data_IF_298463210923
#
_entry.id   IF_298463210923
#
_cell.length_a   1.000
_cell.length_b   1.000
_cell.length_c   1.000
_cell.angle_alpha   90.00
_cell.angle_beta   90.00
_cell.angle_gamma   90.00
#
_symmetry.space_group_name_H-M   'P 1'
#
loop_
_entity.id
_entity.type
_entity.pdbx_description
1 polymer ?
2 polymer ?
3 non-polymer ?
4 water ?
#
# COMPACT_ATOMS: atom_id res chain seq x y z
N UNK A 1 26.92 6.72 11.20
CA UNK A 1 26.41 5.51 11.92
C UNK A 1 24.96 5.20 11.59
N UNK A 2 24.15 6.24 11.46
CA UNK A 2 22.74 6.10 11.14
C UNK A 2 22.49 6.40 9.66
N UNK A 3 21.68 5.57 9.02
CA UNK A 3 21.40 5.75 7.61
C UNK A 3 19.90 5.81 7.33
N UNK A 4 19.57 6.41 6.19
CA UNK A 4 18.19 6.52 5.74
C UNK A 4 18.04 5.46 4.65
N UNK A 5 16.91 4.78 4.66
CA UNK A 5 16.64 3.74 3.67
C UNK A 5 15.26 3.94 3.08
N UNK A 6 15.18 3.90 1.75
CA UNK A 6 13.88 4.04 1.10
C UNK A 6 13.69 3.07 -0.07
N UNK A 7 12.44 2.78 -0.39
CA UNK A 7 12.12 1.85 -1.46
C UNK A 7 11.70 2.45 -2.79
N UNK A 8 12.07 1.73 -3.85
CA UNK A 8 11.74 2.07 -5.23
C UNK A 8 11.49 0.74 -5.91
N UNK A 9 10.93 0.77 -7.11
CA UNK A 9 10.67 -0.44 -7.85
C UNK A 9 12.01 -1.09 -8.19
N UNK A 10 12.15 -2.34 -7.76
CA UNK A 10 13.37 -3.11 -8.02
C UNK A 10 14.59 -2.83 -7.16
N UNK A 11 14.43 -2.04 -6.10
CA UNK A 11 15.58 -1.73 -5.24
C UNK A 11 15.24 -1.05 -3.92
N UNK A 12 16.25 -0.94 -3.06
CA UNK A 12 16.14 -0.26 -1.78
C UNK A 12 17.38 0.67 -1.78
N UNK A 13 17.14 1.97 -1.64
CA UNK A 13 18.23 2.95 -1.63
C UNK A 13 18.72 3.23 -0.21
N UNK A 14 19.97 3.67 -0.12
CA UNK A 14 20.60 3.98 1.16
C UNK A 14 21.41 5.27 1.11
N UNK A 15 21.25 6.10 2.13
CA UNK A 15 22.01 7.35 2.23
C UNK A 15 22.24 7.71 3.69
N UNK A 16 23.48 8.12 4.02
CA UNK A 16 23.92 8.51 5.35
C UNK A 16 23.21 9.71 5.93
N UNK A 17 23.09 9.72 7.26
CA UNK A 17 22.47 10.79 8.01
C UNK A 17 23.48 11.26 9.05
N UNK A 18 24.19 12.35 8.77
CA UNK A 18 25.16 12.88 9.71
C UNK A 18 24.58 14.13 10.38
N UNK A 19 24.15 13.96 11.63
CA UNK A 19 23.55 15.03 12.42
C UNK A 19 22.36 15.71 11.75
N UNK A 20 21.25 14.97 11.65
CA UNK A 20 20.01 15.45 11.04
C UNK A 20 20.15 15.98 9.61
N UNK A 21 21.20 15.55 8.91
CA UNK A 21 21.44 15.99 7.54
C UNK A 21 21.61 14.81 6.57
N UNK A 22 20.93 14.87 5.44
CA UNK A 22 21.03 13.81 4.43
C UNK A 22 22.26 14.02 3.55
N UNK A 23 23.12 13.01 3.46
CA UNK A 23 24.31 13.09 2.61
C UNK A 23 23.89 12.61 1.23
N UNK A 24 23.22 13.50 0.49
CA UNK A 24 22.69 13.18 -0.85
C UNK A 24 23.69 12.65 -1.86
N UNK A 25 24.90 13.20 -1.84
CA UNK A 25 25.95 12.78 -2.77
C UNK A 25 26.49 11.39 -2.49
N UNK A 26 26.21 10.88 -1.29
CA UNK A 26 26.66 9.57 -0.85
C UNK A 26 25.60 8.47 -0.99
N UNK A 27 24.47 8.82 -1.59
CA UNK A 27 23.38 7.88 -1.80
C UNK A 27 23.76 6.76 -2.79
N UNK A 28 23.76 5.53 -2.28
CA UNK A 28 24.09 4.36 -3.10
C UNK A 28 23.05 3.29 -2.83
N UNK A 29 22.90 2.36 -3.77
CA UNK A 29 21.94 1.28 -3.62
C UNK A 29 22.33 0.32 -2.51
N UNK A 30 21.36 -0.01 -1.67
CA UNK A 30 21.58 -0.94 -0.58
C UNK A 30 21.42 -2.36 -1.14
N UNK A 31 20.40 -2.54 -1.95
CA UNK A 31 20.11 -3.85 -2.51
C UNK A 31 19.31 -3.72 -3.79
N UNK A 32 19.62 -4.60 -4.74
CA UNK A 32 18.90 -4.66 -6.00
C UNK A 32 18.12 -5.97 -6.06
N UNK A 33 16.80 -5.86 -6.16
CA UNK A 33 15.94 -7.04 -6.28
C UNK A 33 15.06 -6.68 -7.47
N UNK A 34 15.62 -6.78 -8.69
CA UNK A 34 15.02 -6.47 -9.99
C UNK A 34 13.57 -6.89 -10.26
N UNK A 35 13.19 -8.09 -9.82
CA UNK A 35 11.82 -8.54 -10.05
C UNK A 35 10.77 -7.99 -9.08
N UNK A 36 11.20 -7.36 -8.00
CA UNK A 36 10.26 -6.87 -6.98
C UNK A 36 9.88 -5.39 -6.92
N UNK A 37 8.74 -5.14 -6.30
CA UNK A 37 8.24 -3.78 -6.09
C UNK A 37 8.19 -3.68 -4.56
N UNK A 38 9.29 -3.20 -3.99
CA UNK A 38 9.42 -3.05 -2.54
C UNK A 38 8.51 -1.91 -2.07
N UNK A 39 7.67 -2.20 -1.08
CA UNK A 39 6.75 -1.19 -0.56
C UNK A 39 7.06 -0.78 0.88
N UNK A 40 6.92 -1.71 1.82
CA UNK A 40 7.20 -1.39 3.21
C UNK A 40 8.62 -1.69 3.65
N UNK A 41 9.14 -0.89 4.58
CA UNK A 41 10.49 -1.09 5.11
C UNK A 41 10.52 -0.92 6.62
N UNK A 42 11.38 -1.68 7.28
CA UNK A 42 11.54 -1.60 8.73
C UNK A 42 12.99 -1.98 9.06
N UNK A 43 13.43 -1.65 10.26
CA UNK A 43 14.80 -1.95 10.63
C UNK A 43 14.93 -2.49 12.05
N UNK A 44 15.60 -3.63 12.19
CA UNK A 44 15.82 -4.27 13.48
C UNK A 44 17.14 -3.75 14.05
N UNK A 45 17.05 -2.92 15.09
CA UNK A 45 18.22 -2.32 15.71
C UNK A 45 19.19 -3.23 16.44
N UNK A 46 18.75 -4.41 16.88
CA UNK A 46 19.66 -5.31 17.60
C UNK A 46 20.59 -6.10 16.69
N UNK A 47 20.06 -6.62 15.58
CA UNK A 47 20.87 -7.38 14.63
C UNK A 47 21.26 -6.60 13.39
N UNK A 48 20.77 -5.36 13.29
CA UNK A 48 21.04 -4.49 12.14
C UNK A 48 20.51 -5.15 10.87
N UNK A 49 19.23 -5.49 10.87
CA UNK A 49 18.61 -6.14 9.71
C UNK A 49 17.45 -5.33 9.14
N UNK A 50 17.45 -5.21 7.82
CA UNK A 50 16.42 -4.49 7.09
C UNK A 50 15.30 -5.46 6.66
N UNK A 51 14.05 -5.11 6.98
CA UNK A 51 12.90 -5.92 6.59
C UNK A 51 12.08 -5.16 5.55
N UNK A 52 11.42 -5.91 4.66
CA UNK A 52 10.60 -5.31 3.60
C UNK A 52 9.42 -6.16 3.15
N UNK A 53 8.50 -5.50 2.46
CA UNK A 53 7.33 -6.18 1.90
C UNK A 53 7.40 -5.95 0.40
N UNK A 54 7.01 -6.97 -0.35
CA UNK A 54 7.01 -6.93 -1.81
C UNK A 54 5.61 -7.30 -2.31
N UNK A 55 5.00 -6.41 -3.07
CA UNK A 55 3.66 -6.65 -3.61
C UNK A 55 3.66 -7.36 -4.96
N UNK A 56 4.85 -7.59 -5.51
CA UNK A 56 5.00 -8.24 -6.80
C UNK A 56 4.81 -9.77 -6.77
N UNK A 57 5.55 -10.46 -5.91
CA UNK A 57 5.45 -11.91 -5.82
C UNK A 57 4.10 -12.45 -5.32
N UNK A 58 3.62 -11.98 -4.14
CA UNK A 58 4.15 -11.01 -3.19
C UNK A 58 4.99 -11.71 -2.12
N UNK A 59 5.68 -10.95 -1.28
CA UNK A 59 6.51 -11.54 -0.24
C UNK A 59 7.02 -10.56 0.81
N UNK A 60 7.61 -11.12 1.86
CA UNK A 60 8.20 -10.36 2.95
C UNK A 60 9.60 -10.93 3.09
N UNK A 61 10.60 -10.05 3.08
CA UNK A 61 11.97 -10.50 3.18
C UNK A 61 12.85 -9.68 4.10
N UNK A 62 14.11 -10.11 4.21
CA UNK A 62 15.08 -9.43 5.06
C UNK A 62 16.52 -9.68 4.61
N UNK A 63 17.40 -8.76 5.01
CA UNK A 63 18.82 -8.84 4.69
C UNK A 63 19.59 -7.98 5.68
N UNK A 64 20.77 -8.45 6.08
CA UNK A 64 21.61 -7.71 7.01
C UNK A 64 22.05 -6.41 6.33
N UNK A 65 22.20 -5.35 7.12
CA UNK A 65 22.62 -4.07 6.60
C UNK A 65 24.05 -4.16 6.08
N UNK A 66 24.87 -4.93 6.79
CA UNK A 66 26.27 -5.11 6.44
C UNK A 66 26.48 -6.31 5.52
N UNK A 67 26.50 -6.04 4.21
CA UNK A 67 26.69 -7.10 3.22
C UNK A 67 25.41 -7.84 2.91
N UNK A 68 25.10 -8.84 3.73
CA UNK A 68 23.89 -9.65 3.61
C UNK A 68 23.18 -9.89 2.28
N UNK A 69 22.96 -11.18 2.01
CA UNK A 69 22.25 -11.61 0.81
C UNK A 69 20.75 -11.56 1.16
N UNK A 70 19.90 -11.06 0.25
CA UNK A 70 18.45 -10.98 0.52
C UNK A 70 17.79 -12.34 0.65
N UNK A 71 16.97 -12.51 1.69
CA UNK A 71 16.26 -13.78 1.91
C UNK A 71 14.78 -13.54 2.18
N UNK A 72 13.94 -14.32 1.51
CA UNK A 72 12.49 -14.24 1.66
C UNK A 72 12.03 -15.12 2.82
N UNK A 73 11.22 -14.56 3.72
CA UNK A 73 10.72 -15.34 4.86
C UNK A 73 9.28 -15.81 4.69
N UNK A 74 8.46 -15.03 3.97
CA UNK A 74 7.07 -15.39 3.75
C UNK A 74 6.63 -15.16 2.30
N UNK A 75 5.91 -16.14 1.74
CA UNK A 75 5.39 -16.10 0.37
C UNK A 75 3.93 -16.54 0.34
N UNK A 76 3.64 -17.64 1.04
CA UNK A 76 2.31 -18.24 1.08
C UNK A 76 1.23 -17.35 1.69
N UNK A 77 -0.01 -17.58 1.28
CA UNK A 77 -1.17 -16.87 1.79
C UNK A 77 -0.97 -15.38 2.07
N UNK A 78 -0.41 -14.68 1.08
CA UNK A 78 -0.16 -13.25 1.18
C UNK A 78 -0.94 -12.52 0.11
N UNK A 79 -1.47 -11.35 0.49
CA UNK A 79 -2.22 -10.54 -0.44
C UNK A 79 -1.38 -9.37 -0.93
N UNK A 80 -1.53 -8.23 -0.28
CA UNK A 80 -0.79 -7.02 -0.62
C UNK A 80 -0.14 -6.39 0.63
N UNK A 81 1.01 -6.93 1.06
CA UNK A 81 1.72 -6.41 2.25
C UNK A 81 2.32 -5.04 1.93
N UNK A 82 1.90 -4.02 2.65
CA UNK A 82 2.37 -2.66 2.37
C UNK A 82 3.01 -1.89 3.51
N UNK A 83 3.09 -2.51 4.66
CA UNK A 83 3.70 -1.87 5.82
C UNK A 83 4.19 -2.98 6.72
N UNK A 84 5.34 -2.77 7.36
CA UNK A 84 5.90 -3.76 8.25
C UNK A 84 6.60 -3.06 9.41
N UNK A 85 6.35 -3.56 10.63
CA UNK A 85 6.93 -3.02 11.85
C UNK A 85 7.52 -4.16 12.68
N UNK A 86 8.46 -3.84 13.56
CA UNK A 86 9.10 -4.87 14.36
C UNK A 86 9.03 -4.69 15.86
N UNK A 87 9.24 -5.80 16.57
CA UNK A 87 9.30 -5.82 18.02
C UNK A 87 10.72 -6.36 18.21
N UNK A 88 11.68 -5.46 18.35
CA UNK A 88 13.07 -5.85 18.50
C UNK A 88 13.36 -6.56 19.83
N UNK A 89 12.45 -6.43 20.80
CA UNK A 89 12.61 -7.06 22.10
C UNK A 89 12.06 -8.48 22.07
N UNK A 90 10.78 -8.60 21.69
CA UNK A 90 10.13 -9.90 21.61
C UNK A 90 10.52 -10.70 20.39
N UNK A 91 11.22 -10.07 19.45
CA UNK A 91 11.70 -10.72 18.21
C UNK A 91 10.57 -11.11 17.25
N UNK A 92 9.69 -10.16 16.94
CA UNK A 92 8.59 -10.45 16.02
C UNK A 92 8.34 -9.32 15.01
N UNK A 93 7.63 -9.64 13.94
CA UNK A 93 7.28 -8.67 12.91
C UNK A 93 5.76 -8.50 12.86
N UNK A 94 5.32 -7.37 12.33
CA UNK A 94 3.90 -7.05 12.18
C UNK A 94 3.76 -6.48 10.78
N UNK A 95 2.63 -6.72 10.11
CA UNK A 95 2.46 -6.15 8.79
C UNK A 95 1.00 -5.96 8.40
N UNK A 96 0.77 -5.05 7.47
CA UNK A 96 -0.56 -4.78 6.97
C UNK A 96 -0.72 -5.45 5.61
N UNK A 97 -1.94 -5.88 5.31
CA UNK A 97 -2.25 -6.53 4.05
C UNK A 97 -3.58 -5.93 3.64
N UNK A 98 -3.55 -5.09 2.60
CA UNK A 98 -4.75 -4.40 2.12
C UNK A 98 -5.61 -5.20 1.13
N UNK A 99 -5.19 -6.42 0.84
CA UNK A 99 -5.93 -7.31 -0.07
C UNK A 99 -6.71 -8.30 0.79
N UNK A 100 -6.00 -9.06 1.63
CA UNK A 100 -6.62 -10.03 2.54
C UNK A 100 -7.26 -9.33 3.75
N UNK A 101 -7.06 -8.02 3.82
CA UNK A 101 -7.61 -7.18 4.88
C UNK A 101 -7.26 -7.59 6.29
N UNK A 102 -5.97 -7.57 6.59
CA UNK A 102 -5.55 -7.96 7.92
C UNK A 102 -4.20 -7.46 8.36
N UNK A 103 -3.94 -7.66 9.65
CA UNK A 103 -2.69 -7.31 10.28
C UNK A 103 -2.21 -8.60 10.93
N UNK A 104 -1.07 -9.08 10.48
CA UNK A 104 -0.52 -10.31 11.02
C UNK A 104 0.76 -10.05 11.81
N UNK A 105 1.08 -10.99 12.67
CA UNK A 105 2.28 -10.92 13.48
C UNK A 105 2.94 -12.29 13.33
N UNK A 106 4.28 -12.31 13.35
CA UNK A 106 5.02 -13.56 13.20
C UNK A 106 6.45 -13.40 13.75
N UNK A 107 7.16 -14.52 13.89
CA UNK A 107 8.53 -14.50 14.37
C UNK A 107 9.43 -13.83 13.32
N UNK A 108 10.61 -13.38 13.72
CA UNK A 108 11.53 -12.73 12.80
C UNK A 108 11.79 -13.56 11.52
N UNK A 109 11.85 -14.88 11.67
CA UNK A 109 12.09 -15.75 10.51
C UNK A 109 10.82 -16.08 9.72
N UNK A 110 9.71 -15.44 10.09
CA UNK A 110 8.46 -15.66 9.39
C UNK A 110 7.58 -16.82 9.86
N UNK A 111 8.04 -17.58 10.85
CA UNK A 111 7.24 -18.70 11.34
C UNK A 111 6.24 -18.31 12.42
N UNK A 112 5.31 -19.21 12.69
CA UNK A 112 4.27 -19.04 13.70
C UNK A 112 3.38 -17.82 13.49
N UNK A 113 2.89 -17.70 12.25
CA UNK A 113 2.00 -16.61 11.88
C UNK A 113 0.71 -16.62 12.70
N UNK A 114 0.20 -15.42 12.96
CA UNK A 114 -1.04 -15.25 13.69
C UNK A 114 -1.71 -14.00 13.13
N UNK A 115 -3.01 -14.12 12.84
CA UNK A 115 -3.76 -12.98 12.34
C UNK A 115 -4.17 -12.19 13.57
N UNK A 116 -3.51 -11.06 13.77
CA UNK A 116 -3.79 -10.20 14.92
C UNK A 116 -5.16 -9.54 14.79
N UNK A 117 -5.45 -8.98 13.61
CA UNK A 117 -6.73 -8.33 13.35
C UNK A 117 -7.15 -8.60 11.92
N UNK A 118 -8.45 -8.72 11.67
CA UNK A 118 -8.92 -8.97 10.31
C UNK A 118 -10.34 -8.50 10.04
N UNK A 119 -10.82 -7.59 10.88
CA UNK A 119 -12.15 -7.02 10.72
C UNK A 119 -11.95 -5.52 10.81
N UNK A 120 -12.81 -4.75 10.16
CA UNK A 120 -12.67 -3.29 10.18
C UNK A 120 -11.46 -2.78 9.41
N UNK A 121 -10.87 -3.62 8.59
CA UNK A 121 -9.69 -3.24 7.80
C UNK A 121 -10.05 -3.29 6.32
N UNK A 122 -9.85 -2.19 5.63
CA UNK A 122 -10.15 -2.10 4.21
C UNK A 122 -8.88 -1.77 3.42
N UNK A 123 -8.17 -0.73 3.85
CA UNK A 123 -6.93 -0.33 3.21
C UNK A 123 -5.82 -0.01 4.22
N UNK A 124 -5.50 -0.97 5.12
CA UNK A 124 -4.44 -0.68 6.09
C UNK A 124 -3.15 -0.50 5.31
N UNK A 125 -2.25 0.32 5.82
CA UNK A 125 -1.00 0.54 5.11
C UNK A 125 0.12 0.81 6.10
N UNK A 126 0.21 2.03 6.61
CA UNK A 126 1.24 2.36 7.57
C UNK A 126 1.08 1.62 8.88
N UNK A 127 2.20 1.18 9.45
CA UNK A 127 2.17 0.49 10.74
C UNK A 127 3.52 0.62 11.45
N UNK A 128 3.47 0.95 12.74
CA UNK A 128 4.68 1.10 13.55
C UNK A 128 4.48 0.55 14.95
N UNK A 129 5.59 0.27 15.62
CA UNK A 129 5.58 -0.25 16.98
C UNK A 129 6.32 0.68 17.91
N UNK A 130 6.11 0.47 19.20
CA UNK A 130 6.78 1.18 20.29
C UNK A 130 6.99 0.01 21.26
N UNK A 131 7.94 -0.88 20.93
CA UNK A 131 8.26 -2.06 21.73
C UNK A 131 8.42 -1.87 23.23
N UNK A 132 9.03 -0.76 23.64
CA UNK A 132 9.24 -0.52 25.06
C UNK A 132 7.93 -0.34 25.85
N UNK A 133 6.94 0.35 25.25
CA UNK A 133 5.66 0.56 25.93
C UNK A 133 4.57 -0.45 25.51
N UNK A 134 4.91 -1.33 24.56
CA UNK A 134 3.98 -2.34 24.09
C UNK A 134 2.80 -1.89 23.25
N UNK A 135 3.00 -0.84 22.45
CA UNK A 135 1.93 -0.34 21.61
C UNK A 135 2.13 -0.46 20.10
N UNK A 136 1.02 -0.69 19.40
CA UNK A 136 0.99 -0.84 17.95
C UNK A 136 0.09 0.26 17.37
N UNK A 137 0.51 0.85 16.25
CA UNK A 137 -0.25 1.91 15.59
C UNK A 137 -0.30 1.68 14.07
N UNK A 138 -1.44 1.99 13.45
CA UNK A 138 -1.54 1.82 12.01
C UNK A 138 -2.54 2.76 11.35
N UNK A 139 -2.42 2.90 10.04
CA UNK A 139 -3.34 3.74 9.27
C UNK A 139 -4.15 2.86 8.35
N UNK A 140 -5.34 3.33 8.01
CA UNK A 140 -6.23 2.62 7.09
C UNK A 140 -6.77 3.75 6.24
N UNK A 141 -6.31 3.83 4.99
CA UNK A 141 -6.77 4.91 4.12
C UNK A 141 -8.13 4.75 3.48
N UNK A 142 -8.94 3.86 4.06
CA UNK A 142 -10.33 3.58 3.65
C UNK A 142 -10.96 4.88 3.15
N UNK A 143 -11.18 4.98 1.84
CA UNK A 143 -11.73 6.19 1.24
C UNK A 143 -12.91 6.79 2.00
N UNK A 144 -13.83 5.93 2.42
CA UNK A 144 -15.03 6.37 3.13
C UNK A 144 -14.84 6.66 4.62
N UNK A 145 -14.02 5.85 5.28
CA UNK A 145 -13.78 6.04 6.71
C UNK A 145 -12.31 5.85 7.08
N UNK A 146 -11.45 6.80 6.68
CA UNK A 146 -10.02 6.72 6.98
C UNK A 146 -9.79 6.80 8.50
N UNK A 147 -8.74 6.14 8.98
CA UNK A 147 -8.49 6.18 10.42
C UNK A 147 -7.06 5.83 10.84
N UNK A 148 -6.72 6.27 12.05
CA UNK A 148 -5.44 5.98 12.67
C UNK A 148 -5.87 5.15 13.87
N UNK A 149 -5.37 3.92 13.97
CA UNK A 149 -5.75 3.07 15.09
C UNK A 149 -4.56 2.65 15.93
N UNK A 150 -4.86 2.22 17.15
CA UNK A 150 -3.83 1.74 18.04
C UNK A 150 -4.36 0.53 18.79
N UNK A 151 -3.42 -0.26 19.30
CA UNK A 151 -3.76 -1.44 20.09
C UNK A 151 -2.49 -1.86 20.79
N UNK A 152 -2.62 -2.77 21.75
CA UNK A 152 -1.45 -3.29 22.44
C UNK A 152 -0.80 -4.21 21.39
N UNK A 153 0.50 -4.44 21.51
CA UNK A 153 1.17 -5.32 20.57
C UNK A 153 0.69 -6.76 20.72
N UNK A 154 0.09 -7.06 21.88
CA UNK A 154 -0.44 -8.41 22.16
C UNK A 154 -1.81 -8.66 21.54
N UNK A 155 -2.40 -7.63 20.93
CA UNK A 155 -3.69 -7.80 20.28
C UNK A 155 -4.90 -7.29 21.03
N UNK A 156 -4.72 -6.85 22.28
CA UNK A 156 -5.83 -6.33 23.07
C UNK A 156 -5.90 -4.80 22.95
N UNK A 157 -6.97 -4.25 23.50
CA UNK A 157 -7.19 -2.81 23.55
C UNK A 157 -7.14 -2.04 22.21
N UNK A 158 -7.79 -2.60 21.20
CA UNK A 158 -7.85 -1.93 19.91
C UNK A 158 -8.80 -0.74 20.01
N UNK A 159 -8.42 0.38 19.40
CA UNK A 159 -9.27 1.57 19.42
C UNK A 159 -8.84 2.58 18.37
N UNK A 160 -9.78 3.40 17.95
CA UNK A 160 -9.53 4.44 16.96
C UNK A 160 -8.95 5.65 17.68
N UNK A 161 -7.85 6.17 17.13
CA UNK A 161 -7.16 7.33 17.70
C UNK A 161 -7.60 8.62 17.00
N UNK A 162 -7.72 8.58 15.68
CA UNK A 162 -8.13 9.74 14.89
C UNK A 162 -9.03 9.22 13.78
N UNK A 163 -10.08 9.98 13.46
CA UNK A 163 -11.05 9.58 12.46
C UNK A 163 -11.49 10.76 11.60
N UNK A 164 -11.70 11.89 12.25
CA UNK A 164 -12.11 13.12 11.58
C UNK A 164 -10.95 13.82 10.91
N UNK A 165 -11.28 14.62 9.90
CA UNK A 165 -10.29 15.37 9.15
C UNK A 165 -9.10 14.54 8.66
N UNK A 166 -9.40 13.36 8.16
CA UNK A 166 -8.39 12.46 7.60
C UNK A 166 -8.84 12.18 6.17
N UNK A 167 -7.89 12.09 5.25
CA UNK A 167 -8.21 11.80 3.86
C UNK A 167 -7.58 10.51 3.42
N UNK A 168 -6.27 10.54 3.20
CA UNK A 168 -5.52 9.36 2.80
C UNK A 168 -4.28 9.22 3.70
N UNK A 169 -4.46 8.77 4.95
CA UNK A 169 -3.30 8.61 5.84
C UNK A 169 -2.49 7.41 5.36
N UNK A 170 -1.42 7.69 4.60
CA UNK A 170 -0.59 6.64 4.04
C UNK A 170 0.49 6.04 4.92
N UNK A 171 1.08 6.85 5.77
CA UNK A 171 2.12 6.36 6.64
C UNK A 171 2.13 7.07 7.98
N UNK A 172 2.67 6.42 8.99
CA UNK A 172 2.77 7.05 10.30
C UNK A 172 4.08 6.67 10.97
N UNK A 173 4.42 7.40 12.02
CA UNK A 173 5.66 7.13 12.71
C UNK A 173 5.52 7.52 14.17
N UNK A 174 6.27 6.87 15.04
CA UNK A 174 6.20 7.18 16.46
C UNK A 174 7.55 7.51 17.04
N UNK A 175 7.61 8.61 17.78
CA UNK A 175 8.85 9.05 18.43
C UNK A 175 8.67 8.88 19.94
N UNK A 176 9.37 7.89 20.48
CA UNK A 176 9.31 7.54 21.90
C UNK A 176 9.59 8.66 22.91
N UNK A 177 10.58 9.50 22.64
CA UNK A 177 10.91 10.58 23.57
C UNK A 177 9.79 11.59 23.71
N UNK A 178 9.36 12.15 22.58
CA UNK A 178 8.30 13.14 22.61
C UNK A 178 6.89 12.55 22.71
N UNK A 179 6.79 11.22 22.78
CA UNK A 179 5.50 10.53 22.85
C UNK A 179 4.58 11.12 21.77
N UNK A 180 5.14 11.20 20.56
CA UNK A 180 4.45 11.78 19.43
C UNK A 180 4.22 10.81 18.27
N UNK A 181 2.97 10.69 17.88
CA UNK A 181 2.59 9.85 16.76
C UNK A 181 2.26 10.80 15.61
N UNK A 182 3.00 10.68 14.52
CA UNK A 182 2.77 11.54 13.37
C UNK A 182 2.42 10.71 12.14
N UNK A 183 1.58 11.26 11.28
CA UNK A 183 1.22 10.59 10.05
C UNK A 183 1.25 11.60 8.91
N UNK A 184 1.33 11.12 7.68
CA UNK A 184 1.33 11.97 6.50
C UNK A 184 0.05 11.62 5.75
N UNK A 185 -0.67 12.64 5.30
CA UNK A 185 -1.95 12.43 4.64
C UNK A 185 -1.98 13.00 3.24
N UNK A 186 -2.14 12.13 2.24
CA UNK A 186 -2.17 12.56 0.85
C UNK A 186 -3.53 13.07 0.40
N UNK A 187 -4.47 13.11 1.34
CA UNK A 187 -5.82 13.59 1.05
C UNK A 187 -6.01 14.99 1.59
N UNK A 188 -5.56 15.22 2.83
CA UNK A 188 -5.64 16.53 3.47
C UNK A 188 -4.36 17.32 3.17
N UNK A 189 -3.42 16.67 2.49
CA UNK A 189 -2.13 17.27 2.11
C UNK A 189 -1.32 17.81 3.29
N UNK A 190 -1.25 17.02 4.36
CA UNK A 190 -0.49 17.44 5.52
C UNK A 190 0.07 16.34 6.40
N UNK A 191 0.87 16.75 7.37
CA UNK A 191 1.47 15.85 8.34
C UNK A 191 0.87 16.26 9.68
N UNK A 192 0.40 15.27 10.45
CA UNK A 192 -0.18 15.58 11.75
C UNK A 192 0.45 14.73 12.83
N UNK A 193 0.68 15.35 13.99
CA UNK A 193 1.27 14.68 15.13
C UNK A 193 0.32 14.80 16.30
N UNK A 194 0.38 13.82 17.18
CA UNK A 194 -0.47 13.81 18.35
C UNK A 194 0.14 12.92 19.43
N UNK A 195 -0.25 13.18 20.68
CA UNK A 195 0.19 12.37 21.80
C UNK A 195 -0.97 11.41 22.03
N UNK A 196 -0.73 10.09 21.93
CA UNK A 196 -1.79 9.09 22.12
C UNK A 196 -2.57 9.22 23.43
N UNK A 197 -1.97 9.89 24.42
CA UNK A 197 -2.63 10.11 25.71
C UNK A 197 -3.69 11.20 25.61
N UNK A 198 -3.39 12.24 24.81
CA UNK A 198 -4.30 13.37 24.57
C UNK A 198 -4.49 13.41 23.05
N UNK A 199 -5.26 12.46 22.50
CA UNK A 199 -5.55 12.34 21.06
C UNK A 199 -6.19 13.55 20.38
N UNK A 200 -6.97 14.32 21.14
CA UNK A 200 -7.64 15.48 20.59
C UNK A 200 -6.81 16.63 20.04
N UNK A 201 -5.61 16.83 20.59
CA UNK A 201 -4.74 17.91 20.15
C UNK A 201 -3.75 17.49 19.05
N UNK A 202 -3.97 18.00 17.84
CA UNK A 202 -3.13 17.68 16.70
C UNK A 202 -2.31 18.84 16.13
N UNK A 203 -0.98 18.65 16.07
CA UNK A 203 -0.09 19.64 15.48
C UNK A 203 -0.19 19.37 13.99
N UNK A 204 -0.27 20.40 13.16
CA UNK A 204 -0.35 20.15 11.73
C UNK A 204 0.62 20.96 10.89
N UNK A 205 1.25 20.28 9.95
CA UNK A 205 2.17 20.89 9.01
C UNK A 205 1.47 20.79 7.65
N UNK A 206 1.29 21.92 6.98
CA UNK A 206 0.61 21.94 5.69
C UNK A 206 1.55 21.97 4.49
N UNK A 207 0.98 21.80 3.31
CA UNK A 207 1.77 21.85 2.09
C UNK A 207 2.37 20.57 1.56
N UNK A 208 2.01 19.41 2.11
CA UNK A 208 2.55 18.14 1.63
C UNK A 208 1.81 17.70 0.36
N UNK A 209 2.54 17.62 -0.74
CA UNK A 209 1.97 17.26 -2.04
C UNK A 209 1.29 15.89 -2.14
N UNK A 210 2.07 14.81 -2.04
CA UNK A 210 1.50 13.47 -2.10
C UNK A 210 2.38 12.49 -1.35
N UNK A 211 2.36 12.58 -0.01
CA UNK A 211 3.16 11.74 0.87
C UNK A 211 2.71 10.29 0.82
N UNK A 212 3.66 9.37 0.85
CA UNK A 212 3.35 7.95 0.86
C UNK A 212 3.78 7.29 2.16
N UNK A 213 5.03 7.52 2.58
CA UNK A 213 5.53 6.93 3.81
C UNK A 213 6.31 7.95 4.60
N UNK A 214 6.50 7.68 5.87
CA UNK A 214 7.23 8.60 6.73
C UNK A 214 7.92 7.85 7.85
N UNK A 215 9.00 8.44 8.33
CA UNK A 215 9.77 7.91 9.43
C UNK A 215 10.32 9.12 10.17
N UNK A 216 10.77 8.92 11.39
CA UNK A 216 11.28 10.04 12.16
C UNK A 216 12.64 9.80 12.80
N UNK A 217 13.33 10.91 13.04
CA UNK A 217 14.64 10.91 13.68
C UNK A 217 14.68 12.19 14.52
N UNK A 218 14.21 12.08 15.76
CA UNK A 218 14.17 13.21 16.68
C UNK A 218 13.08 14.21 16.35
N UNK A 219 13.50 15.44 16.06
CA UNK A 219 12.58 16.53 15.72
C UNK A 219 12.24 16.56 14.21
N UNK A 220 13.01 15.83 13.42
CA UNK A 220 12.80 15.78 11.97
C UNK A 220 11.96 14.62 11.42
N UNK A 221 11.17 14.92 10.41
CA UNK A 221 10.34 13.92 9.75
C UNK A 221 10.89 13.73 8.34
N UNK A 222 10.92 12.49 7.88
CA UNK A 222 11.40 12.22 6.53
C UNK A 222 10.29 11.44 5.82
N UNK A 223 9.75 12.03 4.76
CA UNK A 223 8.70 11.36 4.01
C UNK A 223 8.98 11.23 2.52
N UNK A 224 8.36 10.22 1.90
CA UNK A 224 8.50 9.99 0.47
C UNK A 224 7.28 10.60 -0.20
N UNK A 225 7.50 11.26 -1.33
CA UNK A 225 6.43 11.93 -2.04
C UNK A 225 6.33 11.46 -3.48
N UNK A 226 5.10 11.10 -3.88
CA UNK A 226 4.80 10.61 -5.22
C UNK A 226 4.72 11.71 -6.29
N UNK A 227 4.34 12.91 -5.87
CA UNK A 227 4.21 14.03 -6.79
C UNK A 227 5.59 14.60 -7.15
N UNK A 228 6.42 14.83 -6.14
CA UNK A 228 7.75 15.41 -6.33
C UNK A 228 8.86 14.39 -6.58
N UNK A 229 8.57 13.12 -6.39
CA UNK A 229 9.57 12.06 -6.55
C UNK A 229 10.81 12.35 -5.73
N UNK A 230 10.62 12.65 -4.45
CA UNK A 230 11.75 12.94 -3.58
C UNK A 230 11.49 12.60 -2.13
N UNK A 231 12.58 12.56 -1.36
CA UNK A 231 12.51 12.31 0.08
C UNK A 231 12.59 13.71 0.68
N UNK A 232 11.58 14.07 1.46
CA UNK A 232 11.53 15.39 2.06
C UNK A 232 11.70 15.35 3.58
N UNK A 233 12.62 16.19 4.07
CA UNK A 233 12.89 16.31 5.51
C UNK A 233 12.17 17.54 6.05
N UNK A 234 11.34 17.34 7.07
CA UNK A 234 10.59 18.43 7.68
C UNK A 234 10.81 18.50 9.18
N UNK A 235 10.90 19.71 9.71
CA UNK A 235 11.08 19.92 11.15
C UNK A 235 9.70 20.16 11.78
N UNK A 236 9.39 19.38 12.80
CA UNK A 236 8.10 19.46 13.49
C UNK A 236 7.73 20.86 14.00
N UNK A 237 8.47 21.33 15.01
CA UNK A 237 8.23 22.62 15.64
C UNK A 237 8.17 23.83 14.70
N UNK A 238 9.29 24.20 14.11
CA UNK A 238 9.32 25.35 13.21
C UNK A 238 8.49 25.18 11.94
N UNK A 239 7.99 23.96 11.71
CA UNK A 239 7.17 23.65 10.54
C UNK A 239 7.79 24.12 9.23
N UNK A 240 9.08 23.86 9.09
CA UNK A 240 9.82 24.26 7.90
C UNK A 240 10.28 23.03 7.11
N UNK A 241 10.52 23.23 5.83
CA UNK A 241 11.02 22.15 4.97
C UNK A 241 12.53 22.26 5.04
N UNK A 242 13.15 21.34 5.77
CA UNK A 242 14.59 21.36 5.95
C UNK A 242 15.39 21.07 4.69
N UNK A 243 15.02 20.02 3.95
CA UNK A 243 15.76 19.62 2.77
C UNK A 243 15.00 18.62 1.91
N UNK A 244 15.45 18.43 0.68
CA UNK A 244 14.82 17.47 -0.24
C UNK A 244 15.90 16.73 -1.02
N UNK A 245 15.64 15.45 -1.30
CA UNK A 245 16.57 14.63 -2.06
C UNK A 245 15.85 14.03 -3.26
N UNK A 246 16.34 14.34 -4.45
CA UNK A 246 15.77 13.79 -5.68
C UNK A 246 16.71 12.74 -6.23
N UNK A 247 16.36 11.45 -6.11
CA UNK A 247 17.26 10.42 -6.65
C UNK A 247 17.30 10.59 -8.17
N UNK A 248 18.46 10.38 -8.79
CA UNK A 248 18.60 10.54 -10.24
C UNK A 248 17.57 9.75 -11.06
N UNK A 249 17.31 8.52 -10.64
CA UNK A 249 16.32 7.68 -11.32
C UNK A 249 14.98 8.05 -10.69
N UNK A 250 14.25 8.93 -11.36
CA UNK A 250 12.97 9.44 -10.86
C UNK A 250 11.75 8.51 -10.90
N UNK A 251 11.89 7.30 -10.34
CA UNK A 251 10.78 6.36 -10.28
C UNK A 251 10.03 6.53 -8.95
N UNK A 252 8.86 5.91 -8.84
CA UNK A 252 8.02 6.02 -7.65
C UNK A 252 8.71 5.57 -6.36
N UNK A 253 8.76 6.46 -5.38
CA UNK A 253 9.37 6.16 -4.08
C UNK A 253 8.31 5.54 -3.17
N UNK A 254 8.70 4.56 -2.35
CA UNK A 254 7.75 3.93 -1.44
C UNK A 254 8.12 4.07 0.04
N UNK A 255 8.23 2.94 0.74
CA UNK A 255 8.55 2.96 2.16
C UNK A 255 9.86 3.64 2.52
N UNK A 256 9.98 4.04 3.76
CA UNK A 256 11.17 4.71 4.26
C UNK A 256 11.37 4.37 5.73
N UNK A 257 12.61 4.13 6.11
CA UNK A 257 12.94 3.79 7.49
C UNK A 257 14.35 4.27 7.83
N UNK A 258 14.65 4.36 9.11
CA UNK A 258 15.97 4.82 9.54
C UNK A 258 16.76 3.70 10.22
N UNK A 259 17.97 3.48 9.72
CA UNK A 259 18.86 2.46 10.27
C UNK A 259 19.68 3.06 11.40
N UNK A 260 19.26 2.83 12.63
CA UNK A 260 19.97 3.35 13.80
C UNK A 260 21.18 2.50 14.12
N UNK A 261 22.22 3.14 14.66
CA UNK A 261 23.47 2.45 15.02
C UNK A 261 23.31 1.60 16.28
N UNK A 262 22.25 1.87 17.03
CA UNK A 262 21.93 1.14 18.25
C UNK A 262 20.47 1.39 18.60
N UNK A 263 19.88 0.53 19.43
CA UNK A 263 18.49 0.67 19.82
C UNK A 263 18.20 1.92 20.67
N UNK B 1 29.90 -0.50 -26.94
CA UNK B 1 30.75 0.50 -26.22
C UNK B 1 29.93 1.61 -25.55
N UNK B 2 28.99 2.26 -26.28
CA UNK B 2 28.21 3.32 -25.63
C UNK B 2 27.28 2.73 -24.56
N UNK B 3 26.86 3.55 -23.60
CA UNK B 3 25.97 3.10 -22.54
C UNK B 3 24.69 2.50 -23.11
N UNK B 4 24.35 1.26 -22.73
CA UNK B 4 23.13 0.63 -23.23
C UNK B 4 21.94 1.18 -22.45
N UNK B 5 21.67 2.47 -22.65
CA UNK B 5 20.60 3.17 -21.95
C UNK B 5 19.88 4.16 -22.84
N UNK B 6 18.60 4.40 -22.58
CA UNK B 6 17.81 5.34 -23.39
C UNK B 6 18.14 6.79 -23.04
N UNK B 7 17.68 7.71 -23.88
CA UNK B 7 17.86 9.14 -23.68
C UNK B 7 19.18 9.71 -23.20
N UNK B 8 20.27 9.37 -23.88
CA UNK B 8 21.58 9.90 -23.52
C UNK B 8 21.96 9.85 -22.05
N UNK B 9 21.46 8.84 -21.34
CA UNK B 9 21.77 8.72 -19.93
C UNK B 9 23.16 8.11 -19.75
N UNK B 10 23.86 8.57 -18.73
CA UNK B 10 25.18 8.04 -18.40
C UNK B 10 24.92 6.70 -17.70
N UNK B 11 25.96 5.88 -17.58
CA UNK B 11 25.81 4.59 -16.92
C UNK B 11 27.03 4.20 -16.11
N UNK B 12 26.84 3.20 -15.25
CA UNK B 12 27.91 2.69 -14.43
C UNK B 12 27.96 1.17 -14.60
N UNK B 13 29.15 0.64 -14.78
CA UNK B 13 29.32 -0.81 -14.92
C UNK B 13 30.39 -1.30 -13.95
N UNK B 14 30.02 -2.30 -13.16
CA UNK B 14 30.93 -2.89 -12.19
C UNK B 14 31.42 -4.19 -12.80
N UNK B 15 32.57 -4.17 -13.48
CA UNK B 15 33.13 -5.36 -14.13
C UNK B 15 33.25 -6.63 -13.26
N UNK B 16 33.44 -6.46 -11.94
CA UNK B 16 33.55 -7.61 -11.04
C UNK B 16 32.26 -8.44 -11.02
N UNK B 17 31.12 -7.76 -11.00
CA UNK B 17 29.79 -8.42 -10.99
C UNK B 17 29.13 -8.21 -12.37
N UNK B 18 29.81 -7.47 -13.24
CA UNK B 18 29.35 -7.17 -14.60
C UNK B 18 28.00 -6.46 -14.76
N UNK B 19 27.38 -6.03 -13.66
CA UNK B 19 26.09 -5.36 -13.76
C UNK B 19 26.24 -3.91 -14.19
N UNK B 20 25.44 -3.52 -15.18
CA UNK B 20 25.44 -2.16 -15.67
C UNK B 20 24.17 -1.46 -15.20
N UNK B 21 24.35 -0.23 -14.74
CA UNK B 21 23.25 0.56 -14.24
C UNK B 21 23.12 1.89 -14.98
N UNK B 22 21.95 2.14 -15.57
CA UNK B 22 21.70 3.41 -16.24
C UNK B 22 21.42 4.40 -15.12
N UNK B 23 21.97 5.60 -15.22
CA UNK B 23 21.75 6.60 -14.19
C UNK B 23 20.29 7.06 -14.18
N UNK B 24 19.79 7.36 -15.37
CA UNK B 24 18.42 7.82 -15.54
C UNK B 24 17.62 6.83 -16.37
N UNK B 25 16.30 6.91 -16.27
CA UNK B 25 15.39 6.05 -17.01
C UNK B 25 14.21 6.85 -17.47
N UNK B 26 13.67 6.51 -18.65
CA UNK B 26 12.50 7.26 -19.16
C UNK B 26 11.27 7.02 -18.27
N UNK B 27 10.37 8.01 -18.25
CA UNK B 27 9.16 7.95 -17.44
C UNK B 27 8.34 6.67 -17.62
N UNK B 28 7.98 6.05 -16.50
CA UNK B 28 7.18 4.84 -16.56
C UNK B 28 8.01 3.57 -16.47
N UNK B 29 9.31 3.68 -16.70
CA UNK B 29 10.21 2.52 -16.66
C UNK B 29 10.97 2.45 -15.31
N UNK B 30 11.57 1.30 -15.04
CA UNK B 30 12.35 1.10 -13.83
C UNK B 30 13.39 0.01 -14.07
N UNK B 31 14.18 -0.29 -13.04
CA UNK B 31 15.21 -1.30 -13.16
C UNK B 31 16.57 -0.73 -13.54
N UNK B 32 17.61 -1.53 -13.38
CA UNK B 32 18.97 -1.12 -13.68
C UNK B 32 19.17 -0.64 -15.12
N UNK B 33 18.56 -1.34 -16.09
CA UNK B 33 18.69 -0.96 -17.49
C UNK B 33 17.36 -0.41 -18.04
N UNK B 34 16.47 0.01 -17.16
CA UNK B 34 15.15 0.51 -17.55
C UNK B 34 14.47 -0.61 -18.35
N UNK B 35 14.76 -1.85 -17.97
CA UNK B 35 14.22 -3.03 -18.65
C UNK B 35 12.79 -3.37 -18.28
N UNK B 36 12.22 -2.68 -17.31
CA UNK B 36 10.86 -2.97 -16.90
C UNK B 36 10.03 -1.73 -16.64
N UNK B 37 8.75 -1.93 -16.34
CA UNK B 37 7.87 -0.81 -16.07
C UNK B 37 7.72 -0.61 -14.58
N UNK B 38 7.55 0.65 -14.21
CA UNK B 38 7.37 1.04 -12.83
C UNK B 38 5.96 0.62 -12.41
N UNK B 39 5.73 0.47 -11.11
CA UNK B 39 4.42 0.12 -10.62
C UNK B 39 3.49 1.23 -11.07
N UNK B 40 2.31 0.85 -11.58
CA UNK B 40 1.35 1.83 -12.08
C UNK B 40 1.38 1.88 -13.61
N UNK B 41 2.32 1.14 -14.20
CA UNK B 41 2.50 1.06 -15.65
C UNK B 41 2.59 -0.41 -16.05
N UNK B 42 2.51 -0.66 -17.35
CA UNK B 42 2.61 -2.01 -17.86
C UNK B 42 3.24 -1.97 -19.25
N UNK B 43 3.88 -3.07 -19.62
CA UNK B 43 4.51 -3.15 -20.92
C UNK B 43 5.74 -4.03 -20.92
N UNK B 44 6.57 -3.83 -21.95
CA UNK B 44 7.82 -4.55 -22.14
C UNK B 44 8.65 -3.58 -22.98
N UNK B 45 9.24 -2.58 -22.31
CA UNK B 45 10.07 -1.53 -22.93
C UNK B 45 11.25 -1.98 -23.81
N UNK B 46 11.92 -3.05 -23.43
CA UNK B 46 13.06 -3.53 -24.21
C UNK B 46 12.77 -4.79 -25.03
N UNK B 47 11.52 -5.24 -25.02
CA UNK B 47 11.15 -6.43 -25.76
C UNK B 47 11.88 -7.67 -25.26
N UNK B 48 11.88 -7.84 -23.95
CA UNK B 48 12.57 -8.97 -23.32
C UNK B 48 11.88 -10.32 -23.54
N UNK B 49 10.57 -10.29 -23.80
CA UNK B 49 9.80 -11.52 -24.04
C UNK B 49 8.60 -11.28 -24.94
N UNK B 50 8.86 -10.57 -26.03
CA UNK B 50 7.84 -10.23 -27.00
C UNK B 50 8.19 -8.92 -27.65
N UNK B 51 7.43 -8.48 -28.67
CA UNK B 51 7.71 -7.21 -29.34
C UNK B 51 7.76 -6.05 -28.34
N UNK B 52 8.44 -4.97 -28.71
CA UNK B 52 8.54 -3.82 -27.85
C UNK B 52 7.17 -3.19 -27.58
N UNK B 53 6.91 -2.96 -26.29
CA UNK B 53 5.68 -2.31 -25.84
C UNK B 53 6.10 -1.27 -24.80
N UNK B 54 6.07 0.00 -25.19
CA UNK B 54 6.45 1.07 -24.28
C UNK B 54 5.55 1.10 -23.05
N UNK B 55 6.14 1.36 -21.90
CA UNK B 55 5.38 1.40 -20.66
C UNK B 55 4.35 2.52 -20.71
N UNK B 56 3.13 2.18 -20.33
CA UNK B 56 2.07 3.17 -20.29
C UNK B 56 1.24 2.88 -19.04
N UNK B 57 0.55 3.90 -18.51
CA UNK B 57 -0.27 3.73 -17.31
C UNK B 57 -1.33 2.64 -17.43
N UNK B 58 -1.64 2.00 -16.31
CA UNK B 58 -2.66 0.95 -16.27
C UNK B 58 -3.94 1.44 -16.96
N UNK B 59 -4.51 0.60 -17.82
CA UNK B 59 -5.76 0.93 -18.51
C UNK B 59 -6.88 0.13 -17.85
N UNK B 60 -7.57 0.75 -16.90
CA UNK B 60 -8.63 0.06 -16.17
C UNK B 60 -9.96 0.80 -16.08
N UNK B 61 -10.29 1.54 -17.13
CA UNK B 61 -11.53 2.30 -17.21
C UNK B 61 -11.81 3.18 -16.00
N UNK B 62 -10.75 3.75 -15.43
CA UNK B 62 -10.86 4.62 -14.26
C UNK B 62 -11.51 3.91 -13.08
N UNK B 63 -11.42 2.59 -13.06
CA UNK B 63 -12.00 1.82 -11.97
C UNK B 63 -10.97 1.28 -10.98
N UNK B 64 -9.86 2.01 -10.86
CA UNK B 64 -8.81 1.66 -9.92
C UNK B 64 -8.52 2.89 -9.08
N UNK B 65 -7.98 2.69 -7.89
CA UNK B 65 -7.67 3.82 -6.99
C UNK B 65 -6.24 4.29 -7.19
N UNK B 66 -6.04 5.57 -7.50
CA UNK B 66 -4.70 6.16 -7.72
C UNK B 66 -3.81 6.09 -6.47
N UNK B 67 -4.42 5.90 -5.29
CA UNK B 67 -3.68 5.81 -4.04
C UNK B 67 -3.23 4.39 -3.72
N UNK B 68 -3.68 3.43 -4.52
CA UNK B 68 -3.31 2.04 -4.34
C UNK B 68 -2.04 1.73 -5.11
N UNK B 69 -1.35 0.66 -4.73
CA UNK B 69 -0.15 0.21 -5.41
C UNK B 69 -0.50 -1.17 -6.00
N UNK B 70 0.21 -1.60 -7.04
CA UNK B 70 -0.08 -2.89 -7.65
C UNK B 70 -1.45 -2.95 -8.32
N UNK B 71 -1.85 -1.83 -8.90
CA UNK B 71 -3.13 -1.73 -9.59
C UNK B 71 -3.26 -2.64 -10.81
N UNK B 72 -2.16 -2.92 -11.51
CA UNK B 72 -2.20 -3.80 -12.67
C UNK B 72 -0.91 -4.58 -12.87
N UNK B 73 -0.99 -5.71 -13.57
CA UNK B 73 0.16 -6.54 -13.88
C UNK B 73 1.10 -5.72 -14.78
N UNK B 74 2.36 -5.58 -14.36
CA UNK B 74 3.33 -4.77 -15.10
C UNK B 74 3.77 -5.26 -16.48
N UNK B 75 3.40 -6.49 -16.83
CA UNK B 75 3.74 -7.06 -18.13
C UNK B 75 2.54 -7.09 -19.07
N UNK B 76 1.43 -7.67 -18.60
CA UNK B 76 0.20 -7.80 -19.40
C UNK B 76 -0.76 -6.62 -19.33
N UNK B 77 -0.80 -5.94 -18.20
CA UNK B 77 -1.70 -4.82 -18.05
C UNK B 77 -3.00 -5.23 -17.37
N UNK B 78 -3.08 -6.49 -16.96
CA UNK B 78 -4.27 -7.00 -16.29
C UNK B 78 -4.53 -6.21 -15.00
N UNK B 79 -5.70 -5.59 -14.92
CA UNK B 79 -6.10 -4.83 -13.74
C UNK B 79 -6.29 -5.78 -12.56
N UNK B 80 -5.60 -5.49 -11.45
CA UNK B 80 -5.64 -6.34 -10.28
C UNK B 80 -6.46 -5.86 -9.08
N UNK B 81 -6.70 -4.55 -8.98
CA UNK B 81 -7.44 -4.02 -7.85
C UNK B 81 -8.61 -3.11 -8.26
N UNK B 82 -9.59 -3.69 -8.97
CA UNK B 82 -10.75 -2.93 -9.42
C UNK B 82 -11.61 -2.53 -8.23
N UNK B 83 -12.13 -1.30 -8.26
CA UNK B 83 -12.98 -0.83 -7.18
C UNK B 83 -14.40 -0.59 -7.69
N UNK B 84 -15.25 0.01 -6.84
CA UNK B 84 -16.64 0.27 -7.19
C UNK B 84 -17.34 -1.05 -7.55
N UNK B 85 -16.83 -2.13 -6.96
CA UNK B 85 -17.34 -3.50 -7.17
C UNK B 85 -17.23 -4.03 -8.59
N UNK B 86 -16.34 -3.44 -9.40
CA UNK B 86 -16.14 -3.90 -10.78
C UNK B 86 -15.11 -5.04 -10.78
N UNK B 87 -14.92 -5.66 -11.93
CA UNK B 87 -13.99 -6.77 -12.07
C UNK B 87 -13.63 -7.02 -13.54
N UNK B 88 -12.86 -8.08 -13.79
CA UNK B 88 -12.45 -8.42 -15.14
C UNK B 88 -11.10 -7.81 -15.49
N UNK B 89 -10.50 -8.31 -16.57
CA UNK B 89 -9.20 -7.86 -17.05
C UNK B 89 -9.02 -6.33 -17.12
N UNK B 90 -10.06 -5.61 -17.52
CA UNK B 90 -9.98 -4.15 -17.61
C UNK B 90 -10.98 -3.47 -16.66
N UNK B 91 -11.44 -4.21 -15.65
CA UNK B 91 -12.45 -3.69 -14.71
C UNK B 91 -13.70 -3.33 -15.54
N UNK B 92 -13.95 -4.14 -16.56
CA UNK B 92 -15.06 -3.93 -17.50
C UNK B 92 -16.34 -4.74 -17.23
N UNK B 93 -16.45 -5.32 -16.04
CA UNK B 93 -17.64 -6.07 -15.66
C UNK B 93 -17.87 -5.90 -14.16
N UNK B 94 -19.00 -6.40 -13.67
CA UNK B 94 -19.29 -6.32 -12.25
C UNK B 94 -18.90 -7.64 -11.61
N UNK B 95 -18.61 -7.60 -10.31
CA UNK B 95 -18.28 -8.81 -9.58
C UNK B 95 -19.56 -9.62 -9.46
N UNK B 96 -19.42 -10.90 -9.15
CA UNK B 96 -20.55 -11.79 -8.96
C UNK B 96 -21.45 -11.25 -7.85
N UNK B 97 -22.73 -11.11 -8.15
CA UNK B 97 -23.67 -10.62 -7.15
C UNK B 97 -23.90 -9.12 -7.20
N UNK B 98 -23.42 -8.49 -8.26
CA UNK B 98 -23.58 -7.04 -8.43
C UNK B 98 -24.11 -6.75 -9.82
N UNK B 99 -24.72 -5.57 -10.00
CA UNK B 99 -25.27 -5.21 -11.30
C UNK B 99 -25.03 -3.74 -11.61
N UNK B 100 -25.17 -3.40 -12.89
CA UNK B 100 -24.97 -2.03 -13.33
C UNK B 100 -23.98 -1.94 -14.48
N UNK B 101 -23.56 -0.71 -14.78
CA UNK B 101 -22.62 -0.44 -15.86
C UNK B 101 -21.28 -0.02 -15.24
N UNK B 102 -20.28 -0.91 -15.27
CA UNK B 102 -18.97 -0.58 -14.69
C UNK B 102 -18.31 0.62 -15.36
N UNK B 103 -18.69 0.89 -16.61
CA UNK B 103 -18.12 2.02 -17.34
C UNK B 103 -18.88 3.33 -17.12
N UNK B 104 -19.88 3.30 -16.26
CA UNK B 104 -20.67 4.50 -15.94
C UNK B 104 -19.73 5.56 -15.35
N UNK B 105 -19.98 6.84 -15.66
CA UNK B 105 -19.16 7.95 -15.17
C UNK B 105 -19.23 8.11 -13.66
N UNK B 106 -20.45 8.11 -13.13
CA UNK B 106 -20.69 8.25 -11.70
C UNK B 106 -20.48 6.89 -11.03
N UNK B 107 -19.57 6.82 -10.04
CA UNK B 107 -19.27 5.58 -9.33
C UNK B 107 -20.48 4.98 -8.62
N UNK B 108 -21.42 5.84 -8.24
CA UNK B 108 -22.65 5.43 -7.55
C UNK B 108 -23.46 4.46 -8.40
N UNK B 109 -23.70 4.80 -9.67
CA UNK B 109 -24.45 3.90 -10.52
C UNK B 109 -23.59 3.00 -11.38
N UNK B 110 -22.55 2.41 -10.78
CA UNK B 110 -21.68 1.46 -11.46
C UNK B 110 -22.18 0.08 -11.05
N UNK B 111 -21.41 -0.67 -10.27
CA UNK B 111 -21.81 -2.00 -9.84
C UNK B 111 -22.36 -2.03 -8.41
N UNK B 112 -23.67 -2.25 -8.27
CA UNK B 112 -24.31 -2.29 -6.97
C UNK B 112 -24.69 -3.72 -6.61
N UNK B 113 -24.80 -4.00 -5.31
CA UNK B 113 -25.17 -5.33 -4.83
C UNK B 113 -26.59 -5.69 -5.24
N UNK B 114 -26.76 -6.92 -5.72
CA UNK B 114 -28.08 -7.40 -6.12
C UNK B 114 -29.01 -7.41 -4.91
N UNK B 115 -28.49 -7.87 -3.77
CA UNK B 115 -29.26 -7.93 -2.52
C UNK B 115 -30.61 -8.63 -2.69
N UNK B 116 -30.58 -9.78 -3.36
CA UNK B 116 -31.79 -10.55 -3.60
C UNK B 116 -32.33 -11.13 -2.29
N UNK B 117 -33.63 -11.04 -2.12
CA UNK B 117 -34.32 -11.56 -0.94
C UNK B 117 -34.24 -13.08 -1.01
N UNK B 118 -33.67 -13.72 0.03
CA UNK B 118 -33.53 -15.19 0.10
C UNK B 118 -34.83 -15.99 0.13
N UNK B 119 -35.95 -15.33 0.44
CA UNK B 119 -37.24 -16.02 0.48
C UNK B 119 -37.97 -15.91 -0.86
N UNK B 120 -37.91 -14.74 -1.47
CA UNK B 120 -38.60 -14.53 -2.72
C UNK B 120 -37.86 -14.83 -4.01
N UNK B 121 -36.56 -15.15 -3.90
CA UNK B 121 -35.75 -15.43 -5.08
C UNK B 121 -35.57 -16.92 -5.34
N UNK B 122 -35.71 -17.30 -6.61
CA UNK B 122 -35.57 -18.69 -7.06
C UNK B 122 -34.22 -19.27 -6.62
N UNK B 123 -34.27 -20.44 -5.99
CA UNK B 123 -33.07 -21.14 -5.53
C UNK B 123 -32.11 -20.32 -4.66
N UNK B 124 -32.61 -19.23 -4.08
CA UNK B 124 -31.81 -18.35 -3.23
C UNK B 124 -30.58 -17.76 -3.92
N UNK B 125 -30.68 -17.57 -5.23
CA UNK B 125 -29.59 -17.01 -6.03
C UNK B 125 -29.20 -15.62 -5.56
N UNK B 126 -27.92 -15.31 -5.69
CA UNK B 126 -27.39 -14.00 -5.29
C UNK B 126 -27.13 -13.09 -6.47
N UNK B 127 -27.12 -13.65 -7.69
CA UNK B 127 -26.90 -12.88 -8.91
C UNK B 127 -28.20 -12.24 -9.40
N UNK B 128 -28.08 -11.31 -10.34
CA UNK B 128 -29.27 -10.65 -10.87
C UNK B 128 -29.03 -10.09 -12.27
N UNK B 129 -30.09 -9.58 -12.90
CA UNK B 129 -29.98 -9.02 -14.24
C UNK B 129 -28.90 -7.95 -14.27
N UNK B 130 -27.94 -8.06 -15.20
CA UNK B 130 -26.82 -7.12 -15.34
C UNK B 130 -27.18 -5.65 -15.52
N UNK B 131 -28.37 -5.38 -16.06
CA UNK B 131 -28.81 -4.01 -16.29
C UNK B 131 -29.87 -3.50 -15.33
N UNK B 132 -30.96 -4.24 -15.18
CA UNK B 132 -32.06 -3.85 -14.30
C UNK B 132 -31.83 -4.22 -12.85
N UNK B 133 -31.00 -5.23 -12.62
CA UNK B 133 -30.73 -5.68 -11.26
C UNK B 133 -31.82 -6.58 -10.72
N UNK B 134 -32.84 -6.80 -11.55
CA UNK B 134 -33.96 -7.65 -11.20
C UNK B 134 -33.56 -9.09 -10.87
N UNK B 135 -33.87 -9.50 -9.64
CA UNK B 135 -33.57 -10.85 -9.19
C UNK B 135 -34.67 -11.76 -9.77
N UNK B 136 -34.36 -13.05 -9.89
CA UNK B 136 -35.31 -14.01 -10.44
C UNK B 136 -36.33 -14.39 -9.36
N UNK B 137 -37.46 -13.68 -9.36
CA UNK B 137 -38.53 -13.87 -8.39
C UNK B 137 -39.33 -15.16 -8.49
N UNK B 138 -39.78 -15.65 -7.34
CA UNK B 138 -40.60 -16.86 -7.26
C UNK B 138 -42.03 -16.46 -7.61
N UNK B 139 -42.92 -17.43 -7.84
CA UNK B 139 -44.32 -17.14 -8.18
C UNK B 139 -45.00 -16.09 -7.30
N UNK B 140 -45.62 -15.10 -7.95
CA UNK B 140 -46.36 -14.03 -7.28
C UNK B 140 -45.53 -13.08 -6.41
N UNK B 141 -44.23 -13.06 -6.67
CA UNK B 141 -43.32 -12.18 -5.95
C UNK B 141 -42.84 -11.10 -6.93
N UNK B 142 -42.87 -9.84 -6.49
CA UNK B 142 -42.42 -8.73 -7.33
C UNK B 142 -41.36 -7.89 -6.62
N UNK B 143 -40.89 -6.85 -7.29
CA UNK B 143 -39.86 -6.00 -6.72
C UNK B 143 -38.51 -6.45 -7.25
N UNK B 144 -37.59 -5.50 -7.40
CA UNK B 144 -36.25 -5.79 -7.92
C UNK B 144 -35.55 -6.88 -7.12
N UNK B 145 -35.59 -6.78 -5.80
CA UNK B 145 -34.96 -7.75 -4.92
C UNK B 145 -35.85 -8.94 -4.58
N UNK B 146 -37.06 -8.96 -5.16
CA UNK B 146 -38.04 -10.02 -4.90
C UNK B 146 -38.41 -10.07 -3.42
N UNK B 147 -38.57 -8.90 -2.82
CA UNK B 147 -38.92 -8.84 -1.40
C UNK B 147 -40.33 -8.36 -1.12
N UNK B 148 -41.18 -8.35 -2.15
CA UNK B 148 -42.55 -7.89 -1.99
C UNK B 148 -43.53 -8.81 -2.70
N UNK B 149 -44.62 -9.14 -2.00
CA UNK B 149 -45.66 -10.00 -2.55
C UNK B 149 -46.53 -9.20 -3.52
N UNK B 150 -47.04 -9.87 -4.55
CA UNK B 150 -47.93 -9.20 -5.50
C UNK B 150 -49.21 -8.88 -4.74
N UNK B 151 -49.88 -7.76 -5.09
CA UNK B 151 -51.13 -7.40 -4.39
C UNK B 151 -52.13 -8.55 -4.40
N UNK B 152 -52.62 -8.90 -3.22
CA UNK B 152 -53.58 -9.99 -3.11
C UNK B 152 -52.91 -11.30 -2.75
N UNK B 153 -51.60 -11.23 -2.50
CA UNK B 153 -50.82 -12.41 -2.13
C UNK B 153 -50.06 -12.17 -0.83
N UNK B 154 -49.82 -13.24 -0.07
CA UNK B 154 -49.16 -13.13 1.23
C UNK B 154 -48.12 -14.20 1.50
N UNK B 155 -47.48 -14.06 2.67
CA UNK B 155 -46.46 -15.00 3.15
C UNK B 155 -45.27 -15.24 2.23
N UNK B 156 -44.44 -14.22 2.07
CA UNK B 156 -43.25 -14.30 1.24
C UNK B 156 -42.29 -15.34 1.82
N UNK B 157 -42.31 -15.48 3.14
CA UNK B 157 -41.43 -16.41 3.85
C UNK B 157 -41.69 -17.90 3.62
N UNK B 158 -42.67 -18.21 2.77
CA UNK B 158 -42.99 -19.59 2.43
C UNK B 158 -41.83 -20.21 1.67
N UNK B 159 -41.07 -19.36 0.98
CA UNK B 159 -39.92 -19.81 0.21
C UNK B 159 -40.32 -20.51 -1.07
N UNK B 160 -41.61 -20.44 -1.39
CA UNK B 160 -42.17 -21.06 -2.59
C UNK B 160 -42.90 -20.00 -3.41
N UNK B 161 -42.78 -18.75 -2.96
CA UNK B 161 -43.45 -17.65 -3.63
C UNK B 161 -44.66 -17.32 -2.79
N UNK B 162 -45.17 -16.08 -2.90
CA UNK B 162 -46.33 -15.68 -2.12
C UNK B 162 -47.56 -16.53 -2.46
N UNK B 163 -48.47 -16.67 -1.51
CA UNK B 163 -49.66 -17.48 -1.70
C UNK B 163 -50.92 -16.84 -1.14
N UNK B 164 -52.05 -17.49 -1.34
CA UNK B 164 -53.33 -17.03 -0.85
C UNK B 164 -54.33 -18.17 -0.71
X LIG C 1 -8.91 -4.35 1.19
X LIG D 1 -5.67 16.61 -3.27
X LIG E 1 23.24 -4.48 -7.38
X LIG F 1 -22.88 -14.87 -12.57
X LIG G 1 19.72 13.52 -12.82
X LIG H 1 -49.99 -19.35 -8.79
#
# INVERSE_FOLDING_TARGET
GTHLLFAQTGKIERLPLERNTMKKTEAKAFLHIPAKVIIGLAFDCVDKVVYWTDISEPSIGRASLHGGEPTTIIRQDLGSPEGIALDHLGRTIFWTDSQLDRIEVAKMDGTQRRVLFDTGLVNPRGIVTDPVRGNLYWTDWNRDNPKIETSHMDGTNRRILAQDNLGLPNGLTFDAFSSQLCWVDAGTHRAECLNPAQPGRRKVLEGLQYPFAVTSYGKNLYYTDWKTNSVIAMDLAISKEMDTFHPHKQTRLYGITIALSQCPQGH
QPCPCPGGSSCAIVPKTKEVVCTHCPTGTAGKRCELCDDGYFGDPLGSNGPVRLCRPCQCNDNIDPNAVGNCNRLTGECLKCIYNTAGFYCDRCKEGFFGNPLAPNPADKCKACACNPYGTVQQQSSCNPVTGQCQCLPHVSGRDCGTCDPGYYNLQSGQGCER
CD CD
CD CD
CD CD
CD CD
CD CD
CD CD
#
